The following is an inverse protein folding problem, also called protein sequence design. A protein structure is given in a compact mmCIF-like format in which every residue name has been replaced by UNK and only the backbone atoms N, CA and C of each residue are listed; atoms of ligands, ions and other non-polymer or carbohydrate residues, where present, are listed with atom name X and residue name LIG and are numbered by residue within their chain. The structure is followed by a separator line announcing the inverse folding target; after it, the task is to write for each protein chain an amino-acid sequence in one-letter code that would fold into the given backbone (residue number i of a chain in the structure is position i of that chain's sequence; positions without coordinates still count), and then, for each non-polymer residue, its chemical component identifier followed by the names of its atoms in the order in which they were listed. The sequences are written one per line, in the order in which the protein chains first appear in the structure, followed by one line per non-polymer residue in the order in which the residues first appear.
data_IF_993274063494
#
_entry.id   IF_993274063494
#
_cell.length_a   1.000
_cell.length_b   1.000
_cell.length_c   1.000
_cell.angle_alpha   90.00
_cell.angle_beta   90.00
_cell.angle_gamma   90.00
#
_symmetry.space_group_name_H-M   'P 1'
#
loop_
_entity.id
_entity.type
_entity.pdbx_description
1 polymer ?
#
# COMPACT_ATOMS: atom_id res chain seq x y z
N UNK A 1 -11.27 5.86 15.50
CA UNK A 1 -11.24 4.57 14.95
C UNK A 1 -11.65 4.85 13.43
N UNK A 2 -12.28 5.40 12.96
CA UNK A 2 -12.26 5.53 10.91
C UNK A 2 -10.70 6.02 10.42
N UNK A 3 -9.99 6.93 11.36
CA UNK A 3 -8.64 6.69 11.07
C UNK A 3 -7.59 6.03 11.41
N UNK A 4 -8.31 5.02 12.51
CA UNK A 4 -7.10 3.97 11.84
C UNK A 4 -7.20 2.84 11.90
N UNK A 5 -8.29 2.51 11.06
CA UNK A 5 -8.39 1.23 10.41
C UNK A 5 -9.28 1.80 9.00
N UNK A 6 -9.42 3.00 8.78
CA UNK A 6 -9.84 3.29 6.95
C UNK A 6 -11.26 3.13 7.15
N UNK A 7 -12.07 3.62 5.70
CA UNK A 7 -13.08 2.64 5.69
C UNK A 7 -13.13 3.02 4.11
N UNK A 8 -14.13 2.16 3.69
CA UNK A 8 -14.26 2.06 1.97
C UNK A 8 -15.62 1.89 2.05
N UNK A 9 -16.48 2.23 1.08
CA UNK A 9 -18.05 2.40 0.88
C UNK A 9 -18.44 3.26 -0.50
N UNK A 10 -19.29 2.52 -1.29
CA UNK A 10 -20.03 2.99 -2.04
C UNK A 10 -21.32 3.03 -2.38
N UNK A 11 -22.43 3.90 -2.11
CA UNK A 11 -23.57 4.35 -2.31
C UNK A 11 -24.23 4.94 -3.66
N UNK A 12 -25.47 5.15 -4.19
CA UNK A 12 -26.04 6.18 -4.62
C UNK A 12 -25.80 7.43 -4.40
N UNK A 13 -25.09 7.87 -5.96
CA UNK A 13 -24.47 8.96 -5.45
C UNK A 13 -23.46 9.62 -4.91
N UNK A 14 -22.99 8.68 -4.06
CA UNK A 14 -21.53 8.87 -2.95
C UNK A 14 -20.86 7.88 -3.07
N UNK A 15 -19.29 8.29 -2.79
CA UNK A 15 -18.44 6.95 -2.28
C UNK A 15 -17.55 7.81 -0.86
N UNK A 16 -16.74 6.78 -0.44
CA UNK A 16 -16.02 7.02 0.55
C UNK A 16 -14.97 6.01 0.54
N UNK A 17 -13.52 6.60 0.27
CA UNK A 17 -12.09 6.28 0.71
C UNK A 17 -11.51 6.85 1.76
N UNK A 18 -11.13 6.20 3.19
CA UNK A 18 -10.17 6.90 4.00
C UNK A 18 -9.34 5.34 4.21
N UNK A 19 -7.69 6.45 4.26
CA UNK A 19 -6.74 5.45 4.39
C UNK A 19 -6.50 5.15 5.83
N UNK A 20 -5.73 4.00 5.98
CA UNK A 20 -5.71 3.96 7.71
C UNK A 20 -4.57 5.14 8.01
N UNK A 21 -4.15 5.31 9.53
CA UNK A 21 -3.12 6.34 9.61
C UNK A 21 -2.90 5.62 11.22
N UNK A 22 -1.85 5.74 11.65
CA UNK A 22 -0.83 5.46 12.19
C UNK A 22 -1.68 5.94 13.96
N UNK A 23 -1.72 4.71 14.67
CA UNK A 23 -2.67 5.35 15.81
C UNK A 23 -1.43 6.23 17.21
N UNK A 24 -0.29 6.24 16.88
CA UNK A 24 0.44 7.10 17.63
C UNK A 24 0.21 8.76 17.29
N UNK A 25 0.18 9.00 16.11
CA UNK A 25 -0.17 9.77 15.04
C UNK A 25 -1.44 10.79 15.36
N UNK A 26 -2.55 10.05 15.68
CA UNK A 26 -4.05 10.19 15.85
C UNK A 26 -3.65 10.58 17.25
N UNK A 27 -2.93 9.89 17.99
CA UNK A 27 -3.15 10.22 19.75
C UNK A 27 -2.49 11.44 19.75
N UNK A 28 -1.30 11.64 19.16
CA UNK A 28 -0.98 13.02 19.46
C UNK A 28 -1.21 14.16 18.92
N UNK A 29 -2.69 13.96 18.18
CA UNK A 29 -3.62 14.97 17.22
C UNK A 29 -4.50 15.04 18.31
N UNK A 30 -4.79 14.51 18.95
CA UNK A 30 -5.99 14.81 20.21
C UNK A 30 -5.29 14.73 21.54
N UNK A 31 -4.38 14.91 21.48
CA UNK A 31 -3.44 15.95 22.74
C UNK A 31 -3.40 16.98 22.36
N UNK A 32 -2.98 17.54 21.15
CA UNK A 32 -2.55 18.51 20.56
C UNK A 32 -3.54 19.92 20.89
N UNK A 33 -5.32 18.86 20.63
CA UNK A 33 -6.44 19.61 20.14
C UNK A 33 -7.08 19.53 21.87
N UNK A 34 -6.63 18.90 22.57
CA UNK A 34 -7.29 19.06 24.33
C UNK A 34 -6.56 20.11 24.67
N UNK A 35 -5.08 20.49 24.57
CA UNK A 35 -4.13 21.39 24.78
C UNK A 35 -4.67 22.97 24.13
N UNK A 36 -5.61 22.99 23.35
CA UNK A 36 -5.97 24.66 22.00
C UNK A 36 -4.61 24.86 21.22
N UNK A 37 -3.75 23.45 20.94
CA UNK A 37 -2.48 23.57 19.77
C UNK A 37 -3.37 22.87 18.58
N UNK A 38 -2.04 23.33 17.53
CA UNK A 38 -2.64 23.14 16.02
C UNK A 38 -2.16 21.58 15.98
N UNK A 39 -2.98 21.07 15.32
CA UNK A 39 -2.59 19.82 14.70
C UNK A 39 -1.78 19.76 13.61
N UNK A 40 -0.89 18.15 13.24
CA UNK A 40 -0.20 18.31 12.71
C UNK A 40 -0.69 17.35 11.40
N UNK A 41 -0.30 17.46 10.46
CA UNK A 41 -0.38 16.69 9.20
C UNK A 41 0.15 15.11 9.58
N UNK A 42 -1.08 14.71 9.03
CA UNK A 42 -0.68 12.78 9.06
C UNK A 42 -0.65 12.42 7.70
N UNK A 43 -0.23 11.37 7.17
CA UNK A 43 0.40 10.70 6.36
C UNK A 43 -0.14 9.04 6.34
N UNK A 44 -0.88 8.45 5.32
CA UNK A 44 -1.35 7.07 5.19
C UNK A 44 -0.36 5.90 5.95
N UNK A 45 -0.35 5.12 6.70
CA UNK A 45 0.33 4.37 6.79
C UNK A 45 -0.66 2.77 7.50
N UNK A 46 0.21 2.33 7.24
CA UNK A 46 -0.65 0.44 7.48
C UNK A 46 0.70 -0.49 7.98
N UNK A 47 -0.20 -1.02 8.74
CA UNK A 47 0.58 -1.82 9.73
C UNK A 47 0.96 -3.22 8.74
N UNK A 48 2.57 -3.13 9.21
CA UNK A 48 3.42 -4.40 8.69
C UNK A 48 3.56 -3.76 6.99
N UNK A 49 2.98 -2.99 6.81
CA UNK A 49 3.45 -2.77 4.90
C UNK A 49 4.56 -2.07 4.92
N UNK A 50 5.32 -2.99 3.99
CA UNK A 50 7.31 -2.56 4.02
C UNK A 50 7.09 -2.05 2.52
N UNK A 51 6.08 -1.27 1.89
CA UNK A 51 6.60 -0.74 0.39
C UNK A 51 6.32 1.05 0.58
N UNK A 52 6.22 1.90 -0.25
CA UNK A 52 6.84 2.71 0.01
C UNK A 52 5.51 3.76 -0.62
N UNK A 53 4.41 4.58 0.84
CA UNK A 53 3.79 5.47 0.23
C UNK A 53 4.10 7.12 0.14
N UNK A 54 4.16 7.77 -0.88
CA UNK A 54 4.86 8.79 -1.28
C UNK A 54 3.28 9.72 -1.39
N UNK A 55 3.39 11.07 -1.39
CA UNK A 55 2.62 11.99 -1.66
C UNK A 55 2.70 12.50 -2.92
N UNK A 56 1.61 12.70 -3.82
CA UNK A 56 1.60 13.10 -5.17
C UNK A 56 0.29 14.02 -5.49
N UNK A 57 0.50 15.21 -4.52
CA UNK A 57 -0.63 16.04 -4.12
C UNK A 57 -1.48 16.49 -3.57
N UNK A 58 -2.45 17.33 -3.08
CA UNK A 58 -3.18 17.36 -1.95
C UNK A 58 -4.28 15.85 -1.85
N UNK A 59 -4.23 15.69 -1.00
CA UNK A 59 -4.87 14.28 -0.39
C UNK A 59 -4.74 13.22 -1.36
N UNK A 60 -3.77 13.77 -2.57
CA UNK A 60 -3.01 11.88 -2.87
C UNK A 60 -2.13 11.51 -2.61
N UNK A 61 -1.71 10.14 -2.88
CA UNK A 61 -0.77 9.49 -2.20
C UNK A 61 -0.78 8.37 -3.53
N UNK A 62 0.70 7.90 -3.84
CA UNK A 62 0.74 7.06 -4.49
C UNK A 62 1.74 5.50 -4.18
N UNK A 63 0.95 4.37 -3.84
CA UNK A 63 1.79 3.33 -2.79
C UNK A 63 2.39 2.52 -3.93
N UNK A 64 3.69 2.11 -4.07
CA UNK A 64 4.43 1.17 -3.79
C UNK A 64 5.17 -0.06 -3.16
N UNK A 65 4.79 -1.16 -4.16
CA UNK A 65 5.81 -2.03 -3.39
C UNK A 65 7.01 -2.17 -3.70
N UNK A 66 7.41 -3.40 -3.26
CA UNK A 66 8.96 -3.56 -2.97
C UNK A 66 9.60 -4.39 -3.60
N UNK A 67 10.50 -3.92 -4.92
CA UNK A 67 11.09 -4.77 -5.57
C UNK A 67 12.22 -4.99 -5.06
N UNK A 68 12.68 -6.29 -4.77
CA UNK A 68 14.42 -6.66 -4.59
C UNK A 68 15.42 -7.40 -5.59
N UNK A 69 16.92 -7.14 -5.48
CA UNK A 69 17.75 -7.71 -6.31
C UNK A 69 17.85 -9.10 -6.22
N UNK A 70 17.31 -9.78 -7.23
CA UNK A 70 17.75 -11.35 -7.23
C UNK A 70 19.45 -12.13 -7.40
N UNK A 71 19.90 -11.03 -7.38
CA UNK A 71 21.59 -11.71 -7.79
C UNK A 71 21.87 -11.57 -9.47
N UNK A 72 20.43 -11.95 -9.82
CA UNK A 72 20.95 -11.12 -11.25
C UNK A 72 20.03 -10.11 -11.81
N UNK A 73 21.02 -9.57 -12.99
CA UNK A 73 20.21 -8.21 -13.42
C UNK A 73 19.01 -8.65 -14.12
N UNK A 74 18.66 -9.52 -14.82
CA UNK A 74 17.19 -9.39 -15.46
C UNK A 74 16.35 -9.91 -14.68
N UNK A 75 16.58 -10.23 -13.53
CA UNK A 75 15.55 -10.77 -12.36
C UNK A 75 15.21 -10.03 -11.05
N UNK A 76 14.11 -9.90 -10.81
CA UNK A 76 13.35 -8.86 -10.12
C UNK A 76 13.04 -10.06 -8.89
N UNK A 77 13.09 -9.97 -7.82
CA UNK A 77 12.59 -10.71 -6.16
C UNK A 77 11.39 -9.27 -5.73
N UNK A 78 10.01 -10.00 -6.00
CA UNK A 78 9.09 -9.09 -5.45
C UNK A 78 8.68 -9.31 -3.71
N UNK A 79 8.70 -8.34 -3.36
CA UNK A 79 8.57 -8.82 -1.49
C UNK A 79 7.23 -8.19 -1.16
N UNK A 80 6.94 -6.81 -1.51
CA UNK A 80 5.52 -6.87 -1.27
C UNK A 80 4.60 -5.85 -2.68
N UNK A 81 3.55 -6.06 -2.31
CA UNK A 81 2.83 -5.59 -3.54
C UNK A 81 2.44 -4.22 -2.74
N UNK A 82 2.13 -3.22 -3.94
CA UNK A 82 1.44 -1.93 -3.93
C UNK A 82 -0.20 -2.23 -2.67
N UNK A 83 -0.49 -1.54 -1.86
CA UNK A 83 -1.51 -1.37 -0.54
C UNK A 83 -3.15 -1.81 -1.91
N UNK A 84 -3.92 -2.32 -1.83
CA UNK A 84 -5.21 -2.89 -2.39
C UNK A 84 -4.58 -3.94 -3.93
N UNK A 85 -3.91 -4.05 -4.09
CA UNK A 85 -2.92 -5.18 -4.70
C UNK A 85 -2.98 -6.66 -4.44
N UNK A 86 -3.88 -7.25 -5.10
CA UNK A 86 -4.24 -8.86 -4.51
C UNK A 86 -3.16 -9.63 -4.98
N UNK A 87 -2.39 -10.66 -4.71
CA UNK A 87 -2.06 -11.36 -5.27
C UNK A 87 -2.23 -11.87 -6.78
N UNK A 88 -3.09 -12.42 -6.56
CA UNK A 88 -4.49 -12.98 -7.75
C UNK A 88 -3.83 -12.07 -9.01
N UNK A 89 -4.59 -10.94 -8.37
CA UNK A 89 -4.66 -9.97 -9.45
C UNK A 89 -3.30 -9.71 -10.13
N UNK A 90 -2.36 -9.18 -9.20
CA UNK A 90 -0.54 -9.11 -9.91
C UNK A 90 -0.26 -10.54 -10.87
N UNK A 91 -0.69 -11.84 -10.56
CA UNK A 91 -0.56 -12.78 -11.30
C UNK A 91 -0.77 -12.89 -12.51
N UNK A 92 -2.48 -12.46 -12.45
CA UNK A 92 -3.21 -12.22 -13.77
C UNK A 92 -2.52 -11.26 -14.76
N UNK A 93 -2.15 -9.90 -14.05
CA UNK A 93 -1.39 -9.26 -14.57
C UNK A 93 0.11 -9.43 -15.32
N UNK A 94 0.50 -10.21 -14.65
CA UNK A 94 1.99 -10.75 -15.17
C UNK A 94 1.81 -11.96 -16.15
N UNK A 95 0.76 -13.02 -16.18
CA UNK A 95 0.61 -13.28 -17.86
C UNK A 95 -0.19 -12.43 -18.59
N UNK A 96 -0.83 -11.91 -18.98
CA UNK A 96 -0.90 -10.73 -19.56
C UNK A 96 0.34 -10.16 -20.17
N UNK A 97 0.80 -9.65 -19.40
CA UNK A 97 2.39 -9.28 -19.77
C UNK A 97 3.11 -10.18 -20.90
N UNK A 98 3.12 -11.75 -20.07
CA UNK A 98 3.95 -12.53 -21.15
C UNK A 98 3.06 -12.56 -22.64
N UNK A 99 1.60 -12.66 -22.38
CA UNK A 99 1.11 -12.27 -24.42
C UNK A 99 1.53 -11.61 -24.73
N UNK A 100 1.80 -10.11 -24.12
CA UNK A 100 1.89 -8.49 -24.36
C UNK A 100 3.46 -8.58 -24.72
N UNK A 101 4.22 -9.01 -25.99
CA UNK A 101 5.03 -8.04 -26.46
C UNK A 101 5.98 -8.86 -25.65
N UNK A 102 6.52 -9.53 -24.92
CA UNK A 102 7.46 -10.14 -23.97
C UNK A 102 8.39 -9.06 -22.90
N UNK A 103 7.01 -8.42 -22.62
CA UNK A 103 7.79 -7.48 -21.28
C UNK A 103 8.27 -8.03 -19.73
N UNK A 104 7.47 -9.33 -20.18
CA UNK A 104 7.79 -10.63 -18.76
C UNK A 104 8.43 -11.68 -19.78
N UNK A 105 8.97 -12.35 -19.25
CA UNK A 105 9.33 -13.69 -20.10
C UNK A 105 8.86 -15.12 -18.97
N UNK A 106 9.16 -15.02 -18.18
CA UNK A 106 8.41 -15.83 -16.92
C UNK A 106 8.63 -15.27 -15.50
N UNK A 107 8.05 -15.76 -14.54
CA UNK A 107 7.50 -15.86 -13.21
C UNK A 107 7.81 -16.86 -12.60
N UNK A 108 8.01 -16.96 -11.09
CA UNK A 108 7.88 -18.21 -10.44
C UNK A 108 7.16 -17.51 -8.94
N UNK A 109 6.13 -18.57 -8.84
CA UNK A 109 5.26 -17.88 -7.21
C UNK A 109 6.45 -18.59 -5.97
N UNK A 110 6.86 -17.94 -5.26
CA UNK A 110 7.68 -18.58 -4.06
C UNK A 110 6.46 -18.09 -3.03
N UNK A 111 5.97 -19.51 -2.52
CA UNK A 111 5.56 -19.20 -1.12
C UNK A 111 6.68 -19.64 -0.03
N UNK A 112 6.66 -18.44 0.53
CA UNK A 112 8.03 -18.71 2.22
C UNK A 112 6.96 -19.04 2.90
N UNK A 113 6.81 -20.19 4.19
CA UNK A 113 6.36 -20.32 5.03
C UNK A 113 7.08 -19.34 6.03
N UNK A 114 6.22 -17.93 6.81
CA UNK A 114 6.66 -17.50 7.85
C UNK A 114 6.54 -18.95 8.99
N UNK A 115 7.55 -19.35 9.56
CA UNK A 115 7.22 -19.18 10.70
C UNK A 115 7.39 -18.29 11.71
N UNK A 116 6.34 -18.34 12.22
CA UNK A 116 6.08 -17.74 13.57
C UNK A 116 7.07 -17.94 14.95
#
# INVERSE_FOLDING_TARGET
MVLVNGCRGIASGWSTCIPNYKLKDVISNVEHLLNDEKTEPMDPWYEGFEGTITKDGENRYKTFGRPESSGNAETRLVTELPMEVWTNNYVSSLDKGKENRGKVSAFIEIYSVFRE
#
